data_IF_249864057898
#
_entry.id   IF_249864057898
#
_cell.length_a   1.000
_cell.length_b   1.000
_cell.length_c   1.000
_cell.angle_alpha   90.00
_cell.angle_beta   90.00
_cell.angle_gamma   90.00
#
_symmetry.space_group_name_H-M   'P 1'
#
loop_
_entity.id
_entity.type
_entity.pdbx_description
1 polymer ?
#
# COMPACT_ATOMS: atom_id res chain seq x y z
N UNK A 1 16.22 19.07 27.47
CA UNK A 1 16.37 18.08 26.49
C UNK A 1 17.23 18.46 25.05
N UNK A 2 18.06 17.78 24.80
CA UNK A 2 18.66 18.46 23.52
C UNK A 2 18.47 17.09 22.18
N UNK A 3 18.85 17.87 21.31
CA UNK A 3 18.37 17.17 20.38
C UNK A 3 18.76 15.74 19.73
N UNK A 4 20.08 15.29 20.13
CA UNK A 4 20.77 13.94 20.50
C UNK A 4 19.71 13.43 21.54
N UNK A 5 19.28 13.85 22.54
CA UNK A 5 18.95 12.59 23.18
C UNK A 5 17.46 12.71 22.43
N UNK A 6 16.88 13.11 22.00
CA UNK A 6 15.59 12.91 21.26
C UNK A 6 15.31 12.06 20.04
N UNK A 7 16.43 11.92 19.30
CA UNK A 7 16.80 11.15 18.50
C UNK A 7 16.75 9.65 18.95
N UNK A 8 17.82 10.11 19.79
CA UNK A 8 18.33 8.36 20.76
C UNK A 8 16.85 7.87 21.46
N UNK A 9 16.25 8.82 21.68
CA UNK A 9 15.00 8.20 22.40
C UNK A 9 13.41 7.84 21.17
N UNK A 10 13.82 8.15 20.30
CA UNK A 10 13.26 7.99 18.88
C UNK A 10 13.35 6.78 18.70
N UNK A 11 14.96 6.45 18.35
CA UNK A 11 15.62 5.42 17.65
C UNK A 11 15.11 4.06 18.54
N UNK A 12 15.16 4.25 20.17
CA UNK A 12 14.92 3.26 21.11
C UNK A 12 13.48 2.90 20.92
N UNK A 13 12.48 3.78 20.73
CA UNK A 13 11.04 3.67 20.78
C UNK A 13 10.72 2.32 19.42
N UNK A 14 11.41 2.89 18.48
CA UNK A 14 11.51 2.46 17.01
C UNK A 14 12.44 1.12 16.90
N UNK A 15 12.38 0.50 17.94
CA UNK A 15 13.55 -0.46 18.01
C UNK A 15 14.68 -0.43 16.99
N UNK A 16 15.15 1.05 16.53
CA UNK A 16 16.30 1.09 15.90
C UNK A 16 17.72 0.82 16.19
N UNK A 17 18.05 1.20 17.56
CA UNK A 17 18.68 0.88 17.96
C UNK A 17 19.61 -0.70 18.01
N UNK A 18 21.07 -0.36 17.94
CA UNK A 18 21.62 -1.61 17.65
C UNK A 18 22.04 -2.75 18.95
N UNK A 19 21.97 -3.90 19.56
CA UNK A 19 21.89 -4.56 20.89
C UNK A 19 22.60 -4.29 21.98
N UNK A 20 24.21 -4.05 21.35
CA UNK A 20 24.97 -2.99 22.50
C UNK A 20 24.56 -1.70 22.95
N UNK A 21 23.89 -0.83 21.52
CA UNK A 21 23.52 0.53 22.29
C UNK A 21 22.11 0.32 23.17
N UNK A 22 21.04 -0.26 22.78
CA UNK A 22 19.95 -0.90 23.06
C UNK A 22 20.25 -0.71 25.12
N UNK A 23 20.97 -1.80 24.86
CA UNK A 23 21.19 -2.66 26.64
C UNK A 23 22.11 -1.65 27.37
N UNK A 24 22.89 -0.42 26.73
CA UNK A 24 23.08 0.79 27.50
C UNK A 24 22.82 1.77 27.53
N UNK A 25 21.67 1.99 26.57
CA UNK A 25 20.16 3.14 26.66
C UNK A 25 19.12 2.35 27.99
N UNK A 26 18.80 0.87 27.93
CA UNK A 26 18.56 0.60 29.20
C UNK A 26 18.69 0.28 30.52
N UNK A 27 20.19 -0.12 30.38
CA UNK A 27 20.94 0.35 31.65
C UNK A 27 20.70 2.31 31.97
N UNK A 28 20.99 2.64 31.46
CA UNK A 28 20.93 4.81 31.86
C UNK A 28 19.49 4.61 31.98
N UNK A 29 18.17 4.30 31.38
CA UNK A 29 16.85 4.05 31.90
C UNK A 29 16.62 3.89 33.40
N UNK A 30 17.94 2.83 33.95
CA UNK A 30 17.25 2.56 35.20
C UNK A 30 17.90 3.37 36.28
N UNK A 31 19.13 4.05 36.00
CA UNK A 31 19.99 5.03 36.53
C UNK A 31 19.16 6.54 36.74
N UNK A 32 18.54 6.70 35.35
CA UNK A 32 18.07 8.00 35.07
C UNK A 32 16.60 8.64 35.02
N UNK A 33 15.83 9.24 36.06
CA UNK A 33 14.71 9.32 36.34
C UNK A 33 14.07 10.31 35.49
N UNK A 34 15.22 11.67 35.10
CA UNK A 34 14.96 12.13 33.87
C UNK A 34 14.65 11.50 32.27
N UNK A 35 15.42 10.88 32.52
CA UNK A 35 15.94 9.93 30.69
C UNK A 35 14.09 9.19 30.62
N UNK A 36 14.10 8.77 31.84
CA UNK A 36 12.47 7.84 32.02
C UNK A 36 11.32 8.61 31.77
N UNK A 37 11.47 9.87 32.38
CA UNK A 37 10.19 10.64 32.03
C UNK A 37 10.07 10.87 30.48
N UNK A 38 10.82 11.31 30.27
CA UNK A 38 11.16 11.69 28.80
C UNK A 38 10.53 10.38 27.38
N UNK A 39 10.86 9.51 27.98
CA UNK A 39 10.54 8.28 27.24
C UNK A 39 8.98 8.23 27.17
N UNK A 40 8.51 8.28 28.67
CA UNK A 40 7.29 7.89 28.94
C UNK A 40 6.51 9.11 28.21
N UNK A 41 6.90 10.37 27.97
CA UNK A 41 5.96 11.52 27.71
C UNK A 41 5.98 11.04 26.16
N UNK A 42 6.70 10.56 25.50
CA UNK A 42 7.26 9.89 24.10
C UNK A 42 6.60 9.30 23.66
N UNK A 43 6.33 7.92 24.80
CA UNK A 43 5.18 7.25 24.24
C UNK A 43 3.78 7.26 24.67
N UNK A 44 3.98 8.03 25.42
CA UNK A 44 1.87 8.95 25.54
C UNK A 44 1.80 9.89 24.43
N UNK A 45 2.48 10.47 24.07
CA UNK A 45 2.21 11.56 22.33
C UNK A 45 1.92 10.56 20.98
N UNK A 46 3.27 9.48 20.99
CA UNK A 46 2.65 8.84 19.69
C UNK A 46 1.47 7.58 20.41
N UNK A 47 1.05 7.24 21.36
CA UNK A 47 -0.36 6.50 21.34
C UNK A 47 -1.46 7.54 21.22
N UNK A 48 -1.44 8.90 21.82
CA UNK A 48 -2.30 9.73 21.20
C UNK A 48 -2.65 10.02 19.92
N UNK A 49 -1.42 10.18 19.21
CA UNK A 49 -1.44 10.31 17.82
C UNK A 49 -2.14 9.10 16.99
N UNK A 50 -1.60 8.15 17.56
CA UNK A 50 -2.38 6.71 16.83
C UNK A 50 -3.60 6.49 17.20
N UNK A 51 -4.25 6.73 18.50
CA UNK A 51 -5.82 6.92 19.00
C UNK A 51 -6.09 7.83 17.93
N UNK A 52 -5.74 8.91 18.04
CA UNK A 52 -7.13 10.18 17.03
C UNK A 52 -6.80 9.76 15.54
N UNK A 53 -5.48 8.80 14.97
CA UNK A 53 -5.73 8.41 13.74
C UNK A 53 -7.28 7.39 13.43
N UNK A 54 -7.39 6.90 14.32
CA UNK A 54 -7.58 5.71 14.28
C UNK A 54 -9.11 6.42 14.54
N UNK A 55 -9.65 7.33 15.72
CA UNK A 55 -10.78 7.84 15.89
C UNK A 55 -11.37 8.83 14.22
N UNK A 56 -10.08 9.07 13.79
CA UNK A 56 -10.11 9.95 12.40
C UNK A 56 -11.05 8.65 11.35
N UNK A 57 -10.92 7.81 11.34
CA UNK A 57 -10.91 6.47 9.95
C UNK A 57 -12.13 5.79 10.79
N UNK A 58 -12.64 5.66 11.78
CA UNK A 58 -13.77 5.32 12.62
C UNK A 58 -14.79 6.55 12.11
N UNK A 59 -14.69 7.77 12.15
CA UNK A 59 -15.96 8.58 11.66
C UNK A 59 -15.77 8.63 10.27
N UNK A 60 -14.93 8.38 9.85
CA UNK A 60 -14.95 8.86 7.96
C UNK A 60 -15.90 7.26 7.64
N UNK A 61 -15.86 5.93 8.40
CA UNK A 61 -16.08 4.98 8.23
C UNK A 61 -17.94 5.16 8.12
N UNK A 62 -18.05 5.57 9.55
CA UNK A 62 -19.55 5.78 9.88
C UNK A 62 -20.16 6.85 9.03
N UNK A 63 -19.33 7.50 8.62
CA UNK A 63 -20.01 8.44 7.34
C UNK A 63 -20.01 7.89 6.02
N UNK A 64 -19.41 7.17 5.54
CA UNK A 64 -19.95 6.04 4.46
C UNK A 64 -20.68 5.20 4.46
N UNK A 65 -20.76 4.53 5.75
CA UNK A 65 -22.02 3.26 6.20
C UNK A 65 -23.38 4.56 6.34
N UNK A 66 -23.87 5.58 6.77
CA UNK A 66 -25.01 6.04 6.27
C UNK A 66 -26.03 6.37 5.44
N UNK A 67 -25.28 5.70 4.39
CA UNK A 67 -25.90 5.80 3.12
C UNK A 67 -26.80 4.70 3.24
N UNK A 68 -28.39 5.00 3.20
CA UNK A 68 -29.45 4.42 3.09
C UNK A 68 -29.24 2.90 2.56
N UNK A 69 -29.95 1.92 3.62
CA UNK A 69 -30.20 0.43 2.84
C UNK A 69 -31.30 0.61 2.10
N UNK A 70 -30.88 0.32 0.83
CA UNK A 70 -32.29 0.04 -0.70
C UNK A 70 -32.33 -1.51 -0.64
N UNK A 71 -33.27 -1.62 0.40
CA UNK A 71 -33.66 -2.89 0.04
C UNK A 71 -34.45 -3.70 -0.82
N UNK A 72 -33.07 -4.07 -1.34
CA UNK A 72 -33.93 -5.16 -2.58
C UNK A 72 -33.87 -6.76 -2.17
N UNK A 73 -35.35 -6.69 -1.82
CA UNK A 73 -35.94 -8.24 -2.04
C UNK A 73 -35.44 -9.19 -2.59
N UNK A 74 -34.29 -10.11 -1.93
CA UNK A 74 -33.72 -11.11 -2.73
C UNK A 74 -34.77 -12.46 -2.43
N UNK A 75 -35.40 -12.61 -3.46
CA UNK A 75 -35.80 -13.84 -3.59
C UNK A 75 -35.00 -15.40 -3.87
N UNK A 76 -35.35 -15.86 -2.39
CA UNK A 76 -34.60 -16.77 -2.06
C UNK A 76 -34.88 -18.41 -3.28
N UNK A 77 -34.50 -18.38 -4.20
CA UNK A 77 -34.25 -19.62 -4.81
C UNK A 77 -34.31 -20.91 -4.53
N UNK A 78 -35.76 -21.72 -4.09
CA UNK A 78 -35.44 -22.93 -4.18
C UNK A 78 -34.35 -23.79 -4.14
N UNK A 79 -34.38 -25.40 -2.93
CA UNK A 79 -33.83 -26.29 -2.71
C UNK A 79 -33.24 -26.78 -4.55
N UNK A 80 -32.02 -26.72 -4.99
CA UNK A 80 -31.70 -27.62 -6.16
C UNK A 80 -31.43 -29.30 -5.77
N UNK A 81 -31.96 -29.81 -5.38
CA UNK A 81 -31.69 -31.07 -5.65
C UNK A 81 -31.10 -31.69 -7.29
N UNK A 82 -30.07 -31.80 -7.04
CA UNK A 82 -29.44 -32.89 -8.29
C UNK A 82 -27.81 -32.54 -8.15
N UNK A 83 -27.49 -33.06 -7.20
CA UNK A 83 -25.87 -33.46 -6.70
C UNK A 83 -25.41 -34.81 -7.57
N UNK A 84 -25.07 -34.40 -8.91
CA UNK A 84 -25.38 -35.49 -9.72
C UNK A 84 -24.33 -35.52 -11.05
N UNK A 85 -24.19 -34.47 -11.24
CA UNK A 85 -23.59 -33.82 -13.08
C UNK A 85 -22.22 -32.70 -12.43
N UNK A 86 -21.91 -32.57 -11.49
CA UNK A 86 -21.10 -31.15 -10.82
C UNK A 86 -19.56 -31.80 -11.01
N UNK A 87 -19.51 -32.58 -10.58
CA UNK A 87 -17.73 -33.41 -10.51
C UNK A 87 -17.18 -32.86 -11.95
N UNK A 88 -17.54 -33.21 -13.07
CA UNK A 88 -16.79 -32.43 -14.34
C UNK A 88 -16.89 -30.82 -14.28
N UNK A 89 -17.94 -30.49 -13.64
CA UNK A 89 -18.03 -29.00 -13.58
C UNK A 89 -16.97 -28.13 -13.01
N UNK A 90 -16.91 -28.81 -11.60
CA UNK A 90 -15.96 -28.92 -11.02
C UNK A 90 -14.82 -29.03 -10.78
N UNK A 91 -14.37 -30.30 -11.45
CA UNK A 91 -12.95 -30.05 -11.95
C UNK A 91 -12.46 -29.27 -12.70
N UNK A 92 -13.41 -28.45 -13.98
CA UNK A 92 -13.01 -27.81 -14.98
C UNK A 92 -13.02 -26.46 -14.40
N UNK A 93 -14.08 -26.17 -13.33
CA UNK A 93 -13.96 -24.57 -12.82
C UNK A 93 -12.53 -24.87 -11.84
N UNK A 94 -12.67 -25.97 -11.07
CA UNK A 94 -11.39 -25.99 -10.25
C UNK A 94 -10.02 -25.84 -11.07
N UNK A 95 -9.59 -27.04 -12.13
CA UNK A 95 -8.64 -26.90 -13.20
C UNK A 95 -8.66 -25.32 -13.79
N UNK A 96 -9.61 -24.78 -14.09
CA UNK A 96 -9.48 -23.33 -14.32
C UNK A 96 -9.00 -22.44 -13.60
N UNK A 97 -9.34 -22.19 -12.04
CA UNK A 97 -9.40 -21.87 -11.38
C UNK A 97 -7.56 -21.73 -10.55
N UNK A 98 -7.10 -23.21 -10.98
CA UNK A 98 -6.08 -23.68 -10.92
C UNK A 98 -4.91 -23.27 -12.01
N UNK A 99 -5.23 -23.05 -12.91
CA UNK A 99 -4.29 -22.74 -14.18
C UNK A 99 -4.59 -21.03 -14.07
N UNK A 100 -5.15 -20.78 -13.66
CA UNK A 100 -5.68 -19.07 -13.15
C UNK A 100 -4.38 -18.86 -12.40
N UNK A 101 -4.38 -19.63 -11.17
CA UNK A 101 -4.02 -19.26 -10.10
C UNK A 101 -2.19 -19.62 -10.67
N UNK A 102 -1.87 -20.92 -11.31
CA UNK A 102 -0.52 -20.99 -11.54
C UNK A 102 -0.28 -20.08 -12.94
N UNK A 103 -0.65 -19.36 -13.09
CA UNK A 103 -0.60 -18.46 -14.43
C UNK A 103 -0.42 -16.79 -14.07
N UNK A 104 -0.54 -16.65 -13.11
CA UNK A 104 -0.50 -15.28 -12.21
C UNK A 104 0.88 -15.03 -11.65
N UNK A 105 1.66 -16.58 -11.33
CA UNK A 105 3.26 -16.14 -10.42
C UNK A 105 4.06 -15.85 -11.83
N UNK A 106 4.22 -16.09 -12.66
CA UNK A 106 5.15 -16.34 -13.66
C UNK A 106 5.96 -14.81 -13.64
N UNK A 107 5.02 -13.96 -13.69
CA UNK A 107 5.90 -12.64 -14.29
C UNK A 107 5.26 -11.51 -13.55
N UNK A 108 4.54 -11.67 -12.46
CA UNK A 108 4.43 -10.61 -11.11
C UNK A 108 5.83 -10.20 -10.36
N UNK A 109 6.56 -11.45 -9.99
CA UNK A 109 7.51 -11.15 -9.20
C UNK A 109 8.71 -9.88 -10.24
N UNK A 110 8.92 -10.45 -11.32
CA UNK A 110 10.23 -9.15 -12.04
C UNK A 110 9.70 -8.16 -12.19
N UNK A 111 7.77 -8.11 -12.26
CA UNK A 111 7.36 -6.42 -12.52
C UNK A 111 7.20 -5.90 -11.15
N UNK A 112 6.89 -6.60 -10.08
CA UNK A 112 7.45 -5.85 -8.73
C UNK A 112 8.87 -5.48 -8.45
N UNK A 113 9.77 -6.35 -8.61
CA UNK A 113 10.79 -5.89 -8.88
C UNK A 113 11.83 -4.89 -9.02
N UNK A 114 10.80 -4.66 -10.84
CA UNK A 114 11.03 -3.88 -11.18
C UNK A 114 10.92 -2.00 -10.92
N UNK A 115 9.38 -2.21 -10.58
CA UNK A 115 8.80 -1.12 -9.83
C UNK A 115 9.34 -1.01 -8.81
N UNK A 116 9.95 -1.74 -7.83
CA UNK A 116 10.46 -1.21 -6.48
C UNK A 116 11.50 -0.67 -6.84
N UNK A 117 12.65 -0.59 -7.71
CA UNK A 117 13.88 -0.04 -8.52
C UNK A 117 13.89 1.42 -8.93
N UNK A 118 12.18 1.62 -9.03
CA UNK A 118 11.84 2.68 -9.58
C UNK A 118 11.02 3.64 -8.90
N UNK A 119 10.77 2.87 -7.82
CA UNK A 119 10.11 3.85 -6.85
C UNK A 119 11.13 4.20 -5.45
N UNK A 120 12.11 5.65 -6.12
CA UNK A 120 13.19 5.57 -5.29
C UNK A 120 12.61 7.31 -4.46
N UNK A 121 11.27 8.25 -4.60
CA UNK A 121 10.98 8.99 -3.85
C UNK A 121 10.21 8.13 -2.74
N UNK A 122 10.64 8.32 -1.23
CA UNK A 122 9.87 7.51 -0.44
C UNK A 122 8.63 8.31 0.01
N UNK A 123 8.32 9.50 -0.27
CA UNK A 123 7.19 10.26 -0.31
C UNK A 123 5.77 9.46 -0.68
N UNK A 124 6.25 9.12 -2.04
CA UNK A 124 4.91 8.45 -3.01
C UNK A 124 5.08 7.02 -2.73
N UNK A 125 6.16 6.17 -2.19
CA UNK A 125 6.06 5.12 -2.06
C UNK A 125 5.04 4.47 -0.39
N UNK A 126 5.70 5.02 0.50
CA UNK A 126 4.74 4.95 1.44
C UNK A 126 3.19 5.44 1.02
N UNK A 127 2.76 6.50 0.71
CA UNK A 127 1.51 7.03 0.37
C UNK A 127 0.22 6.08 -0.34
N UNK A 128 -0.65 6.01 0.80
CA UNK A 128 -1.96 5.39 -0.04
C UNK A 128 -2.31 5.09 -1.37
N UNK A 129 -2.52 4.18 -2.23
CA UNK A 129 -3.37 4.09 -3.55
C UNK A 129 -4.14 5.13 -3.93
N UNK A 130 -5.39 5.36 -2.61
CA UNK A 130 -6.76 6.29 -3.15
C UNK A 130 -5.92 7.85 -2.95
N UNK A 131 -4.57 7.94 -1.91
CA UNK A 131 -4.57 9.45 -2.12
C UNK A 131 -3.44 9.91 -3.50
N UNK A 132 -2.74 8.80 -3.86
CA UNK A 132 -1.75 8.76 -5.35
C UNK A 132 -3.34 8.81 -6.42
N UNK A 133 -4.25 8.37 -6.40
CA UNK A 133 -4.91 8.40 -6.89
C UNK A 133 -6.19 9.89 -7.16
N UNK A 134 -6.05 10.24 -5.65
CA UNK A 134 -6.42 11.66 -5.67
C UNK A 134 -5.62 12.61 -6.61
N UNK A 135 -3.84 12.16 -6.34
CA UNK A 135 -3.35 13.98 -6.60
C UNK A 135 -3.75 13.47 -8.11
N UNK A 136 -3.63 12.49 -9.02
CA UNK A 136 -3.67 12.34 -10.32
C UNK A 136 -4.86 13.42 -10.70
N UNK A 137 -6.22 13.78 -9.99
CA UNK A 137 -7.20 14.19 -10.23
C UNK A 137 -7.06 15.18 -10.48
N UNK A 138 -6.73 15.53 -9.15
CA UNK A 138 -6.83 17.12 -8.07
C UNK A 138 -5.66 17.69 -8.04
N UNK A 139 -4.63 17.14 -8.51
CA UNK A 139 -3.47 18.21 -8.35
C UNK A 139 -3.34 19.21 -8.92
N UNK A 140 -2.99 20.70 -8.51
CA UNK A 140 -2.52 21.88 -9.25
C UNK A 140 -1.47 22.00 -10.07
N UNK A 141 -0.53 21.17 -9.75
CA UNK A 141 0.87 21.26 -10.08
C UNK A 141 0.79 20.18 -11.40
N UNK A 142 0.87 20.28 -12.43
CA UNK A 142 1.64 19.09 -13.88
C UNK A 142 2.74 18.10 -13.22
N UNK A 143 3.66 18.37 -12.91
CA UNK A 143 4.71 17.74 -11.88
C UNK A 143 4.13 17.04 -10.98
N UNK A 144 3.38 17.07 -10.02
CA UNK A 144 2.92 16.08 -9.26
C UNK A 144 1.95 15.52 -9.80
N UNK A 145 1.24 15.71 -10.54
CA UNK A 145 0.08 14.88 -11.34
C UNK A 145 1.08 13.77 -12.24
N UNK A 146 2.23 14.18 -12.64
CA UNK A 146 2.44 13.18 -13.70
C UNK A 146 3.29 12.57 -13.04
N UNK A 147 4.15 12.99 -12.01
CA UNK A 147 4.91 11.99 -10.41
C UNK A 147 3.83 10.73 -10.00
N UNK A 148 2.41 11.27 -9.69
CA UNK A 148 1.58 10.72 -9.24
C UNK A 148 1.08 9.57 -10.41
N UNK A 149 1.04 10.08 -11.46
CA UNK A 149 0.52 8.73 -12.41
C UNK A 149 1.60 7.82 -12.50
N UNK A 150 2.87 7.56 -12.58
CA UNK A 150 3.58 7.10 -12.31
C UNK A 150 3.76 6.37 -11.41
N UNK A 151 3.71 6.72 -10.23
CA UNK A 151 3.53 5.93 -8.78
C UNK A 151 2.38 5.21 -9.04
N UNK A 152 1.06 5.61 -9.20
CA UNK A 152 -0.16 4.66 -9.59
C UNK A 152 0.11 3.92 -10.52
N UNK A 153 0.83 3.83 -11.65
CA UNK A 153 1.07 2.79 -12.61
C UNK A 153 1.93 1.55 -12.15
N UNK A 154 3.12 2.28 -11.20
CA UNK A 154 4.16 1.71 -10.41
C UNK A 154 3.70 0.30 -8.96
N UNK A 155 2.29 1.50 -8.67
CA UNK A 155 1.52 0.80 -7.32
C UNK A 155 0.92 -0.39 -7.89
N UNK A 156 -0.32 -0.69 -9.40
CA UNK A 156 -1.05 -1.24 -9.79
C UNK A 156 0.16 -2.72 -10.36
N UNK A 157 1.54 -2.47 -10.75
CA UNK A 157 2.49 -3.69 -10.85
C UNK A 157 2.98 -4.30 -9.56
N UNK A 158 3.23 -3.75 -8.54
CA UNK A 158 3.54 -4.28 -7.72
C UNK A 158 2.20 -4.91 -7.03
N UNK A 159 1.08 -4.33 -6.98
CA UNK A 159 -0.33 -5.64 -6.68
C UNK A 159 -0.34 -6.33 -7.64
N UNK A 160 0.35 -6.88 -8.85
CA UNK A 160 -0.30 -7.17 -9.70
C UNK A 160 -1.08 -7.12 -10.61
N UNK A 161 -1.44 -6.42 -10.80
CA UNK A 161 -2.95 -5.44 -11.56
C UNK A 161 -1.90 -5.02 -13.29
N UNK A 162 -1.38 -6.24 -13.74
CA UNK A 162 -0.88 -6.22 -15.10
C UNK A 162 -1.60 -5.41 -16.06
N UNK A 163 -3.17 -5.60 -16.01
CA UNK A 163 -3.66 -5.02 -17.20
C UNK A 163 -3.68 -3.24 -17.03
N UNK A 164 -4.29 -2.96 -15.77
CA UNK A 164 -4.42 -1.75 -15.40
C UNK A 164 -2.94 -0.59 -15.28
N UNK A 165 -1.96 -1.40 -15.12
CA UNK A 165 -0.58 -0.80 -14.75
C UNK A 165 0.05 -0.32 -16.57
N UNK A 166 -0.35 -1.56 -17.27
CA UNK A 166 0.00 -1.71 -18.74
C UNK A 166 -0.82 -0.36 -19.00
N UNK A 167 -2.14 -0.26 -18.82
CA UNK A 167 -2.92 0.84 -19.96
C UNK A 167 -2.45 2.21 -19.60
N UNK A 168 -1.67 2.48 -18.34
CA UNK A 168 -1.47 3.92 -17.75
C UNK A 168 -0.32 4.10 -18.02
N UNK A 169 0.67 3.02 -18.01
CA UNK A 169 2.21 3.45 -18.72
C UNK A 169 1.81 3.09 -20.42
N UNK A 170 0.91 3.16 -20.95
CA UNK A 170 0.53 3.60 -22.17
C UNK A 170 0.41 4.62 -22.36
N UNK A 171 -0.42 5.07 -22.10
CA UNK A 171 -0.66 6.29 -22.02
C UNK A 171 0.03 7.37 -21.16
N UNK A 172 0.77 7.17 -20.28
CA UNK A 172 2.35 7.92 -20.02
C UNK A 172 3.33 7.85 -21.34
N UNK A 173 3.26 6.81 -21.90
CA UNK A 173 4.55 6.38 -23.23
C UNK A 173 4.01 7.66 -24.37
N UNK A 174 3.01 7.51 -24.57
CA UNK A 174 1.95 8.67 -25.71
C UNK A 174 2.09 9.71 -25.68
N UNK A 175 2.90 10.46 -24.51
CA UNK A 175 2.79 11.62 -23.67
C UNK A 175 3.83 12.24 -23.95
N UNK A 176 4.43 13.32 -25.33
CA UNK A 176 6.04 13.08 -25.47
C UNK A 176 6.30 14.24 -24.17
N UNK A 177 5.54 15.26 -23.55
CA UNK A 177 5.61 16.19 -22.44
C UNK A 177 5.96 15.57 -20.95
N UNK A 178 5.67 14.09 -21.18
CA UNK A 178 5.54 13.77 -19.76
C UNK A 178 7.25 13.39 -19.18
N UNK A 179 7.34 13.61 -18.02
CA UNK A 179 8.31 13.73 -17.24
C UNK A 179 8.83 12.11 -17.33
N UNK A 180 7.94 11.15 -16.68
CA UNK A 180 8.32 9.44 -16.58
C UNK A 180 8.54 9.01 -18.65
N UNK A 181 7.74 9.56 -19.70
CA UNK A 181 7.96 8.55 -21.14
C UNK A 181 8.49 7.85 -21.29
N UNK A 182 9.93 8.49 -21.25
CA UNK A 182 11.20 7.37 -21.48
C UNK A 182 11.01 6.16 -20.68
N UNK A 183 10.88 6.17 -19.63
CA UNK A 183 10.78 5.02 -18.13
C UNK A 183 9.89 4.60 -18.60
N UNK A 184 8.72 5.06 -19.00
CA UNK A 184 7.63 3.81 -19.23
C UNK A 184 7.44 3.05 -20.67
N UNK A 185 8.06 3.75 -21.21
CA UNK A 185 8.58 3.07 -22.97
C UNK A 185 9.48 2.13 -22.24
N UNK A 186 10.41 2.52 -22.06
CA UNK A 186 11.33 0.87 -20.99
C UNK A 186 11.15 0.10 -20.17
N UNK A 187 9.77 0.54 -19.68
CA UNK A 187 9.18 -0.66 -19.11
C UNK A 187 8.02 -1.63 -19.63
N UNK A 188 7.60 -0.54 -20.51
CA UNK A 188 6.53 -1.45 -21.49
C UNK A 188 7.39 -2.52 -22.56
N UNK A 189 8.43 -2.38 -23.01
CA UNK A 189 9.49 -2.99 -23.34
C UNK A 189 9.99 -4.03 -22.78
N UNK A 190 10.54 -4.20 -21.51
CA UNK A 190 10.86 -5.07 -20.48
C UNK A 190 10.19 -5.68 -19.59
N UNK A 191 9.35 -5.27 -19.08
CA UNK A 191 8.14 -5.77 -17.89
C UNK A 191 6.87 -6.35 -18.57
N UNK A 192 6.88 -6.21 -19.36
CA UNK A 192 5.05 -6.24 -20.38
C UNK A 192 5.49 -7.60 -21.20
N UNK A 193 6.73 -8.07 -22.26
CA UNK A 193 6.97 -9.53 -23.07
C UNK A 193 6.01 -10.79 -22.98
#
# INVERSE_FOLDING_TARGET
MNHEQFDRVEAYLQNALSGPERLAFESELKENTELRTEVEVQQKIRLGLRALAIEKRILDARKRTQITPKTTIVRTLGKVQNWGLAASVAVMLGAGWLAWQYNQESGSSQLRELAEQEMTDVRYKSMPFDSLQNITKNANSEDARQKAEWYVALAYMHEGKKKEAKGLLIGIAKNPDHAYQKRAEKLLKEGFK
#
